data_IF_977393499158
#
_entry.id   IF_977393499158
#
_cell.length_a   1.000
_cell.length_b   1.000
_cell.length_c   1.000
_cell.angle_alpha   90.00
_cell.angle_beta   90.00
_cell.angle_gamma   90.00
#
_symmetry.space_group_name_H-M   'P 1'
#
loop_
_entity.id
_entity.type
_entity.pdbx_description
1 polymer ?
#
# COMPACT_ATOMS: atom_id res chain seq x y z
N UNK A 1 -6.46 4.80 7.18
CA UNK A 1 -4.72 4.61 7.90
C UNK A 1 -4.53 4.84 5.77
N UNK A 2 -3.02 5.10 5.95
CA UNK A 2 -2.35 5.16 4.58
C UNK A 2 -1.32 3.69 5.00
N UNK A 3 -1.62 2.81 4.57
CA UNK A 3 -0.37 1.21 4.57
C UNK A 3 0.86 1.75 3.05
N UNK A 4 1.88 1.67 3.32
CA UNK A 4 2.74 1.15 2.32
C UNK A 4 3.18 0.05 2.18
N UNK A 5 3.61 -1.03 1.02
CA UNK A 5 3.97 -2.40 0.77
C UNK A 5 5.15 -2.17 0.38
N UNK A 6 6.63 -2.62 1.17
CA UNK A 6 7.56 -2.91 -0.08
C UNK A 6 7.51 -4.43 -0.77
N UNK A 7 8.35 -4.61 -1.95
CA UNK A 7 7.72 -5.79 -2.38
C UNK A 7 8.92 -7.17 -2.54
N UNK A 8 8.54 -8.05 -1.43
CA UNK A 8 9.44 -9.46 -1.88
C UNK A 8 8.96 -10.21 -2.32
N UNK A 9 8.56 -10.26 -3.79
CA UNK A 9 8.49 -11.72 -4.31
C UNK A 9 6.60 -11.64 -4.84
N UNK A 10 5.92 -11.71 -5.29
CA UNK A 10 4.88 -11.99 -6.24
C UNK A 10 3.56 -11.29 -5.99
N UNK A 11 2.71 -10.74 -6.70
CA UNK A 11 1.79 -10.07 -6.86
C UNK A 11 0.92 -10.72 -6.04
N UNK A 12 0.63 -12.17 -6.23
CA UNK A 12 -0.57 -13.19 -5.39
C UNK A 12 -0.70 -13.21 -4.08
N UNK A 13 0.95 -12.85 -3.26
CA UNK A 13 0.86 -12.39 -1.99
C UNK A 13 0.29 -11.11 -1.59
N UNK A 14 0.13 -10.23 -2.34
CA UNK A 14 0.16 -8.55 -1.70
C UNK A 14 -1.37 -8.06 -0.86
N UNK A 15 -2.66 -8.88 -1.45
CA UNK A 15 -3.64 -8.46 -0.66
C UNK A 15 -4.29 -9.31 0.57
N UNK A 16 -3.05 -10.36 0.66
CA UNK A 16 -3.39 -11.31 2.02
C UNK A 16 -3.65 -10.16 3.41
N UNK A 17 -2.97 -9.02 3.36
CA UNK A 17 -3.43 -7.95 4.65
C UNK A 17 -4.39 -7.48 4.47
N UNK A 18 -4.59 -7.12 3.10
CA UNK A 18 -5.59 -6.05 2.84
C UNK A 18 -7.33 -7.15 3.39
N UNK A 19 -6.70 -8.43 2.94
CA UNK A 19 -7.89 -9.27 3.14
C UNK A 19 -8.29 -10.05 4.54
N UNK A 20 -6.75 -9.85 5.13
CA UNK A 20 -7.03 -10.57 6.46
C UNK A 20 -8.11 -8.80 7.33
N UNK A 21 -7.35 -7.93 7.06
CA UNK A 21 -8.13 -6.79 7.86
C UNK A 21 -9.68 -6.52 7.45
N UNK A 22 -9.79 -6.59 6.15
CA UNK A 22 -11.05 -7.20 5.59
C UNK A 22 -12.25 -7.84 6.81
N UNK A 23 -11.64 -9.04 7.34
CA UNK A 23 -12.30 -10.14 7.71
C UNK A 23 -12.18 -9.56 9.05
N UNK A 24 -11.35 -8.81 9.69
CA UNK A 24 -11.60 -8.44 10.54
C UNK A 24 -12.12 -6.92 10.90
N UNK A 25 -13.10 -6.28 9.49
CA UNK A 25 -13.97 -5.71 9.71
C UNK A 25 -13.76 -4.57 9.34
N UNK A 26 -12.28 -4.20 8.87
CA UNK A 26 -11.87 -2.74 8.53
C UNK A 26 -12.05 -2.83 7.10
N UNK A 27 -12.91 -1.64 6.80
CA UNK A 27 -12.71 -0.92 5.63
C UNK A 27 -11.24 -0.87 4.64
N UNK A 28 -11.16 -1.89 3.85
CA UNK A 28 -9.81 -1.33 3.10
C UNK A 28 -10.10 -1.22 1.51
N UNK A 29 -8.98 -0.70 0.91
CA UNK A 29 -9.30 -0.68 -0.04
C UNK A 29 -7.47 -0.40 -1.52
N UNK A 30 -7.32 -1.44 -1.72
CA UNK A 30 -5.73 -1.53 -2.21
C UNK A 30 -5.61 -0.48 -3.95
N UNK A 31 -4.27 -0.02 -3.82
CA UNK A 31 -4.01 0.50 -5.37
C UNK A 31 -3.58 -1.11 -5.91
N UNK A 32 -3.81 -0.97 -7.18
CA UNK A 32 -3.60 -1.97 -8.46
C UNK A 32 -2.67 -0.96 -9.56
N UNK A 33 -1.74 -1.79 -10.01
CA UNK A 33 -0.93 -1.41 -10.89
C UNK A 33 -1.91 -0.84 -12.48
N UNK A 34 -1.00 -0.15 -13.33
CA UNK A 34 -2.15 -0.20 -14.78
C UNK A 34 -2.27 -1.55 -16.03
N UNK A 35 -1.21 -2.20 -15.08
CA UNK A 35 -1.31 -3.31 -16.14
C UNK A 35 -0.14 -3.54 -17.58
N UNK A 36 0.45 -2.20 -18.00
CA UNK A 36 0.96 -2.40 -19.37
C UNK A 36 1.40 -3.24 -19.40
N UNK A 37 2.68 -3.53 -18.94
CA UNK A 37 4.11 -4.38 -18.54
C UNK A 37 3.81 -6.10 -18.99
N UNK A 38 2.93 -5.90 -17.96
CA UNK A 38 2.13 -7.85 -17.97
C UNK A 38 1.00 -8.06 -18.38
N UNK A 39 -0.37 -7.87 -19.08
CA UNK A 39 -1.48 -7.97 -19.24
C UNK A 39 -2.16 -9.22 -18.52
N UNK A 40 -1.56 -10.24 -18.48
CA UNK A 40 -2.13 -11.20 -18.63
C UNK A 40 -1.80 -11.83 -16.60
N UNK A 41 -0.95 -10.82 -15.89
CA UNK A 41 -0.52 -11.06 -14.42
C UNK A 41 -1.55 -10.20 -13.99
N UNK A 42 -1.91 -8.91 -15.08
CA UNK A 42 -2.92 -7.81 -14.63
C UNK A 42 -3.98 -8.47 -13.98
N UNK A 43 -4.68 -8.82 -15.61
CA UNK A 43 -5.96 -9.51 -15.24
C UNK A 43 -5.91 -11.01 -13.95
N UNK A 44 -4.73 -11.27 -14.12
CA UNK A 44 -4.96 -12.26 -12.85
C UNK A 44 -5.02 -11.93 -11.53
N UNK A 45 -4.70 -11.13 -11.01
CA UNK A 45 -4.79 -9.71 -9.84
C UNK A 45 -6.07 -9.32 -9.92
N UNK A 46 -7.06 -8.58 -10.95
CA UNK A 46 -7.93 -8.68 -10.89
C UNK A 46 -9.05 -9.08 -10.69
N UNK A 47 -8.78 -10.33 -11.07
CA UNK A 47 -10.07 -11.65 -10.89
C UNK A 47 -9.63 -11.66 -9.02
N UNK A 48 -8.40 -11.77 -9.06
CA UNK A 48 -7.76 -12.24 -7.15
C UNK A 48 -9.07 -11.57 -6.52
N UNK A 49 -8.84 -10.02 -7.06
CA UNK A 49 -9.34 -8.83 -6.04
C UNK A 49 -10.52 -9.02 -5.82
N UNK A 50 -11.51 -9.41 -7.29
CA UNK A 50 -12.97 -9.58 -7.44
C UNK A 50 -13.39 -10.77 -6.65
N UNK A 51 -12.62 -11.79 -6.85
CA UNK A 51 -12.97 -13.27 -5.86
C UNK A 51 -12.61 -12.81 -4.64
N UNK A 52 -12.04 -12.14 -3.61
CA UNK A 52 -11.93 -11.67 -2.71
C UNK A 52 -12.80 -10.23 -2.03
N UNK A 53 -13.19 -9.66 -2.79
CA UNK A 53 -13.85 -9.13 -2.85
C UNK A 53 -13.39 -7.41 -2.06
N UNK A 54 -12.10 -7.07 -2.63
CA UNK A 54 -11.53 -6.34 -2.43
C UNK A 54 -11.02 -4.99 -3.13
N UNK A 55 -12.07 -4.06 -2.70
CA UNK A 55 -11.83 -2.79 -3.40
C UNK A 55 -10.49 -2.26 -3.83
N UNK A 56 -10.88 -1.72 -5.13
CA UNK A 56 -9.21 -1.39 -5.52
C UNK A 56 -9.51 0.03 -6.45
N UNK A 57 -8.17 0.64 -6.15
CA UNK A 57 -8.17 1.73 -7.31
C UNK A 57 -7.26 1.36 -8.38
N UNK A 58 -7.41 1.44 -9.67
CA UNK A 58 -6.64 1.52 -10.94
C UNK A 58 -5.76 2.68 -10.93
N UNK A 59 -4.22 2.51 -11.22
CA UNK A 59 -3.63 3.28 -11.37
C UNK A 59 -3.71 4.03 -12.46
N UNK A 60 -4.39 5.25 -12.59
CA UNK A 60 -4.38 6.31 -13.95
C UNK A 60 -3.35 7.60 -13.57
N UNK A 61 -3.45 8.41 -14.34
CA UNK A 61 -3.38 9.85 -14.11
C UNK A 61 -4.12 10.28 -12.94
N UNK A 62 -5.32 10.01 -12.44
CA UNK A 62 -6.05 10.64 -11.67
C UNK A 62 -5.79 9.71 -10.39
N UNK A 63 -5.20 8.57 -10.00
CA UNK A 63 -5.26 8.29 -8.89
C UNK A 63 -4.61 8.92 -7.54
N UNK A 64 -4.11 9.76 -7.60
CA UNK A 64 -4.20 10.36 -6.24
C UNK A 64 -5.05 11.11 -5.64
N UNK A 65 -6.33 11.64 -6.55
CA UNK A 65 -7.58 12.17 -6.08
C UNK A 65 -8.65 10.62 -5.53
N UNK A 66 -8.76 10.14 -6.31
CA UNK A 66 -9.10 9.04 -6.49
C UNK A 66 -9.17 8.02 -4.87
N UNK A 67 -7.82 8.01 -4.64
CA UNK A 67 -7.34 7.39 -3.09
C UNK A 67 -7.65 8.32 -1.89
N UNK A 68 -7.18 9.72 -2.24
CA UNK A 68 -8.04 10.58 -1.41
C UNK A 68 -9.29 10.75 -1.18
N UNK A 69 -10.20 10.27 -2.03
CA UNK A 69 -11.54 10.46 -2.12
C UNK A 69 -11.72 9.15 -0.83
N UNK A 70 -11.01 7.75 -1.57
CA UNK A 70 -11.48 6.80 -0.36
C UNK A 70 -10.79 6.68 0.87
N UNK A 71 -9.67 7.62 1.31
CA UNK A 71 -9.52 8.01 2.67
C UNK A 71 -10.36 8.41 2.98
N UNK A 72 -11.02 9.39 2.74
CA UNK A 72 -11.99 10.76 3.26
C UNK A 72 -13.31 9.83 3.74
N UNK A 73 -14.10 8.81 2.86
CA UNK A 73 -15.10 7.91 2.80
C UNK A 73 -14.47 7.08 3.78
N UNK A 74 -13.77 7.00 4.76
CA UNK A 74 -12.89 6.42 6.29
C UNK A 74 -12.25 5.22 5.65
N UNK A 75 -12.02 4.48 4.53
CA UNK A 75 -11.20 3.28 4.12
C UNK A 75 -9.79 3.00 4.54
N UNK A 76 -9.20 2.07 4.79
CA UNK A 76 -7.79 2.45 4.83
C UNK A 76 -7.06 1.56 3.52
N UNK A 77 -6.28 2.85 2.72
CA UNK A 77 -5.84 2.36 1.71
C UNK A 77 -4.45 1.82 1.56
N UNK A 78 -4.18 0.80 0.68
CA UNK A 78 -2.96 -0.12 0.27
C UNK A 78 -2.53 0.15 -0.75
N UNK A 79 -1.18 1.14 -0.62
CA UNK A 79 -0.16 1.43 -1.49
C UNK A 79 0.77 0.76 -1.84
N UNK A 80 1.17 0.06 -3.10
CA UNK A 80 2.11 -0.75 -3.20
C UNK A 80 3.28 0.14 -3.82
N UNK A 81 3.97 0.46 -3.04
CA UNK A 81 5.29 1.43 -3.48
C UNK A 81 6.23 0.86 -3.88
N UNK A 82 6.35 -0.18 -4.83
CA UNK A 82 7.89 -1.07 -5.19
C UNK A 82 7.50 -0.53 -6.92
N UNK A 83 6.65 0.46 -7.08
CA UNK A 83 6.76 0.45 -8.70
C UNK A 83 7.32 1.64 -9.22
N UNK A 84 8.21 0.98 -10.42
CA UNK A 84 9.20 1.71 -10.49
C UNK A 84 8.15 3.18 -10.89
N UNK A 85 8.23 4.43 -10.50
CA UNK A 85 7.89 5.22 -10.36
C UNK A 85 8.81 6.51 -10.10
N UNK A 86 8.86 7.93 -11.51
CA UNK A 86 9.07 9.35 -10.41
C UNK A 86 8.80 9.45 -9.66
N UNK A 87 9.64 9.81 -8.40
CA UNK A 87 9.85 9.50 -6.97
C UNK A 87 10.78 10.36 -6.32
N UNK A 88 10.92 10.43 -5.18
CA UNK A 88 11.69 11.20 -4.26
C UNK A 88 13.22 10.47 -4.49
N UNK A 89 14.49 11.40 -4.98
CA UNK A 89 15.52 10.74 -5.02
C UNK A 89 16.18 11.17 -3.56
N UNK A 90 16.46 8.94 -3.26
CA UNK A 90 17.36 9.25 -2.02
C UNK A 90 18.35 8.59 -1.45
N UNK A 91 18.63 8.75 -1.09
CA UNK A 91 20.09 7.43 -0.62
C UNK A 91 19.46 6.12 -0.05
N UNK A 92 19.64 5.02 0.26
CA UNK A 92 19.31 3.83 0.73
C UNK A 92 20.30 3.08 0.95
N UNK A 93 21.12 2.45 1.79
CA UNK A 93 22.11 1.82 1.96
C UNK A 93 23.61 2.36 1.18
N UNK A 94 23.89 3.28 0.72
CA UNK A 94 24.96 4.24 0.27
C UNK A 94 24.46 4.23 -1.29
N UNK A 95 23.29 3.64 -1.57
CA UNK A 95 23.34 3.70 -3.60
C UNK A 95 21.92 4.83 -3.32
N UNK A 96 21.91 5.56 -4.40
CA UNK A 96 21.08 6.32 -5.10
C UNK A 96 19.89 6.17 -5.56
N UNK A 97 18.72 5.94 -5.12
CA UNK A 97 17.22 5.74 -6.21
C UNK A 97 16.21 6.43 -5.34
N UNK A 98 15.21 5.94 -6.03
CA UNK A 98 13.93 6.87 -6.07
C UNK A 98 12.74 6.07 -4.94
N UNK A 99 11.83 7.29 -4.22
CA UNK A 99 11.13 6.01 -3.80
C UNK A 99 9.49 6.38 -3.71
N UNK A 100 8.52 6.07 -4.87
CA UNK A 100 7.20 6.79 -4.53
C UNK A 100 6.68 7.63 -3.38
N UNK A 101 6.74 8.87 -3.98
CA UNK A 101 5.84 9.32 -2.68
C UNK A 101 4.51 10.23 -2.46
N UNK A 102 3.53 8.80 -3.09
CA UNK A 102 2.40 8.98 -3.34
C UNK A 102 1.67 8.68 -2.11
N UNK A 103 1.86 7.77 -1.02
CA UNK A 103 1.44 7.25 0.39
C UNK A 103 1.83 8.27 1.29
N UNK A 104 3.23 8.85 1.47
CA UNK A 104 3.61 9.90 2.03
C UNK A 104 2.47 11.59 1.92
N UNK A 105 2.68 11.42 0.42
CA UNK A 105 1.88 12.75 0.34
C UNK A 105 0.13 12.63 0.66
N UNK A 106 -0.66 11.04 0.48
CA UNK A 106 -2.03 11.09 0.76
C UNK A 106 -2.22 11.27 2.19
N UNK A 107 -0.86 11.01 3.02
CA UNK A 107 -0.59 10.43 4.72
C UNK A 107 -1.02 11.68 5.27
N UNK A 108 0.12 12.43 4.40
CA UNK A 108 0.12 14.32 5.42
C UNK A 108 -1.17 14.79 4.89
N UNK A 109 -1.26 14.88 3.61
CA UNK A 109 -2.67 15.94 3.16
C UNK A 109 -3.91 15.28 3.47
N UNK A 110 -4.32 14.29 3.67
CA UNK A 110 -5.33 13.33 4.35
C UNK A 110 -5.31 13.70 6.14
N UNK A 111 -4.30 14.12 6.69
CA UNK A 111 -3.86 13.90 8.27
C UNK A 111 -4.29 12.67 8.34
N UNK A 112 -4.02 11.30 7.96
CA UNK A 112 -3.92 10.22 8.08
C UNK A 112 -2.39 9.34 8.75
N UNK A 113 -2.51 8.83 9.75
CA UNK A 113 -1.25 7.87 9.85
C UNK A 113 -0.85 6.53 8.50
N UNK A 114 0.63 7.22 8.59
CA UNK A 114 0.93 6.50 7.66
C UNK A 114 1.67 4.75 8.50
N UNK A 115 1.70 3.60 7.57
CA UNK A 115 1.98 2.30 8.09
C UNK A 115 2.81 1.65 7.27
N UNK A 116 4.25 1.41 7.68
CA UNK A 116 4.62 0.28 7.08
C UNK A 116 4.16 -1.41 6.84
N UNK A 117 3.81 -2.13 6.16
CA UNK A 117 3.82 -3.19 6.05
C UNK A 117 4.40 -3.82 5.39
N UNK A 118 4.66 -5.68 6.08
CA UNK A 118 5.47 -6.34 5.36
C UNK A 118 5.06 -7.64 6.10
N UNK A 119 5.66 -8.84 5.42
CA UNK A 119 4.95 -9.95 5.51
C UNK A 119 6.40 -10.94 5.92
N UNK A 120 6.66 -11.80 6.55
CA UNK A 120 7.30 -12.47 6.60
C UNK A 120 6.84 -14.00 7.21
N UNK A 121 7.86 -14.93 6.21
CA UNK A 121 7.25 -16.43 6.43
C UNK A 121 7.66 -16.89 7.84
N UNK A 122 6.41 -17.32 7.99
CA UNK A 122 7.18 -18.59 9.25
C UNK A 122 7.82 -20.20 8.72
N UNK A 123 8.60 -20.03 9.26
CA UNK A 123 9.69 -21.16 8.92
C UNK A 123 8.51 -22.80 9.01
N UNK A 124 7.89 -23.02 7.95
CA UNK A 124 7.56 -24.69 7.94
C UNK A 124 6.32 -25.03 8.05
N UNK A 125 5.48 -23.52 8.21
CA UNK A 125 4.08 -23.91 8.12
C UNK A 125 3.61 -23.16 6.87
N UNK A 126 3.29 -22.64 5.77
CA UNK A 126 3.46 -21.94 4.49
C UNK A 126 2.19 -21.00 5.31
N UNK A 127 2.63 -20.56 6.72
CA UNK A 127 2.03 -19.44 7.29
C UNK A 127 3.01 -17.49 7.10
N UNK A 128 2.35 -16.68 7.37
CA UNK A 128 2.76 -15.38 6.83
C UNK A 128 2.66 -14.66 8.15
N UNK A 129 3.80 -13.74 8.69
CA UNK A 129 3.10 -12.88 10.38
C UNK A 129 3.14 -12.01 9.17
N UNK A 130 1.79 -11.38 9.02
CA UNK A 130 1.65 -9.59 8.48
C UNK A 130 2.35 -9.15 10.16
N UNK A 131 3.28 -7.66 9.64
CA UNK A 131 3.69 -7.17 10.84
C UNK A 131 3.52 -5.60 10.05
N UNK A 132 2.87 -4.50 11.17
CA UNK A 132 2.05 -3.29 10.51
C UNK A 132 2.76 -2.31 11.39
N UNK A 133 3.79 -1.46 11.11
CA UNK A 133 4.44 -0.62 11.69
C UNK A 133 4.14 0.94 11.57
N UNK A 134 4.13 1.80 12.91
CA UNK A 134 3.75 3.32 12.36
C UNK A 134 4.97 3.69 12.06
N UNK A 135 4.88 4.15 11.13
CA UNK A 135 5.76 5.49 10.25
C UNK A 135 5.88 6.53 11.47
N UNK A 136 7.04 7.14 12.53
CA UNK A 136 6.80 8.10 13.39
C UNK A 136 7.52 9.04 12.47
N UNK A 137 7.35 10.38 13.04
CA UNK A 137 8.08 11.35 12.15
C UNK A 137 7.08 12.36 11.59
N UNK A 138 6.01 12.16 10.87
CA UNK A 138 4.69 13.00 10.05
C UNK A 138 3.79 13.58 10.63
N UNK A 139 3.48 12.86 12.24
CA UNK A 139 2.19 13.70 12.83
C UNK A 139 2.60 13.83 14.30
N UNK A 140 3.63 13.98 14.69
CA UNK A 140 4.14 14.18 16.06
C UNK A 140 3.25 15.62 16.49
N UNK A 141 2.41 15.71 17.24
CA UNK A 141 2.10 16.87 17.27
C UNK A 141 2.50 17.87 18.18
N UNK A 142 2.53 18.97 17.91
CA UNK A 142 2.79 20.07 19.02
C UNK A 142 2.28 20.05 20.20
N UNK A 143 2.44 19.00 20.64
CA UNK A 143 2.14 18.80 22.06
C UNK A 143 3.22 18.85 22.92
N UNK A 144 3.89 20.16 22.62
CA UNK A 144 4.88 21.08 23.98
C UNK A 144 5.08 22.18 23.77
N UNK A 145 4.04 23.36 23.68
CA UNK A 145 4.46 24.91 24.15
C UNK A 145 2.53 25.38 24.57
#
# INVERSE_FOLDING_TARGET
>A
MVALYLHQYIWVRLDGTAYALKQSGVKVCTMIGAGNQAPSLHQLGLRTLQYLDIPYVKKSKNTFFQLAHVLNQGQSVFIHSDLKNEGLEVSFLGFQTTIPKTAASLSILAKKPLYFIYLLPVKNNNEYVVNIELVNGLFESESNK
#
